data_IF_950185094669
#
_entry.id   IF_950185094669
#
_cell.length_a   1.000
_cell.length_b   1.000
_cell.length_c   1.000
_cell.angle_alpha   90.00
_cell.angle_beta   90.00
_cell.angle_gamma   90.00
#
_symmetry.space_group_name_H-M   'P 1'
#
loop_
_entity.id
_entity.type
_entity.pdbx_description
1 polymer ?
#
# COMPACT_ATOMS: atom_id res chain seq x y z
N UNK A 1 -42.97 -23.79 -2.96
CA UNK A 1 -41.74 -24.57 -2.24
C UNK A 1 -40.42 -24.09 -3.03
N UNK A 2 -40.48 -25.02 -4.19
CA UNK A 2 -39.27 -24.69 -5.59
C UNK A 2 -39.24 -22.77 -5.91
N UNK A 3 -40.05 -22.71 -5.95
CA UNK A 3 -40.10 -21.26 -6.79
C UNK A 3 -39.91 -20.25 -6.18
N UNK A 4 -39.69 -20.07 -4.71
CA UNK A 4 -39.13 -19.38 -3.66
C UNK A 4 -37.68 -19.63 -3.53
N UNK A 5 -37.30 -20.44 -3.54
CA UNK A 5 -35.93 -21.02 -3.32
C UNK A 5 -35.34 -20.69 -4.76
N UNK A 6 -35.66 -20.81 -5.94
CA UNK A 6 -35.08 -20.28 -7.07
C UNK A 6 -35.33 -18.62 -7.26
N UNK A 7 -36.15 -18.04 -6.47
CA UNK A 7 -36.02 -16.39 -6.95
C UNK A 7 -35.15 -16.27 -5.63
N UNK A 8 -35.06 -16.95 -4.37
CA UNK A 8 -33.70 -17.01 -3.41
C UNK A 8 -32.59 -16.64 -4.31
N UNK A 9 -32.54 -17.59 -5.13
CA UNK A 9 -31.12 -17.38 -5.51
C UNK A 9 -30.96 -16.47 -6.34
N UNK A 10 -31.80 -16.44 -7.21
CA UNK A 10 -31.50 -14.99 -8.68
C UNK A 10 -31.40 -13.75 -7.47
N UNK A 11 -32.23 -13.63 -6.31
CA UNK A 11 -31.73 -12.54 -5.57
C UNK A 11 -30.92 -12.38 -4.86
N UNK A 12 -30.29 -13.46 -4.64
CA UNK A 12 -28.79 -13.75 -3.99
C UNK A 12 -27.83 -13.52 -4.80
N UNK A 13 -27.75 -13.99 -6.19
CA UNK A 13 -26.78 -13.59 -7.25
C UNK A 13 -27.21 -12.14 -7.45
N UNK A 14 -27.91 -11.70 -7.82
CA UNK A 14 -28.37 -10.02 -8.02
C UNK A 14 -27.71 -9.45 -6.99
N UNK A 15 -27.74 -9.43 -5.59
CA UNK A 15 -27.23 -9.06 -4.52
C UNK A 15 -25.59 -9.12 -4.69
N UNK A 16 -25.32 -10.12 -4.87
CA UNK A 16 -23.68 -11.02 -5.09
C UNK A 16 -23.24 -10.22 -6.35
N UNK A 17 -24.05 -9.75 -7.22
CA UNK A 17 -23.47 -9.25 -8.60
C UNK A 17 -23.30 -7.54 -8.25
N UNK A 18 -24.77 -7.00 -7.67
CA UNK A 18 -24.48 -5.55 -6.58
C UNK A 18 -23.34 -5.05 -5.66
N UNK A 19 -23.32 -5.95 -4.83
CA UNK A 19 -22.54 -6.05 -4.38
C UNK A 19 -20.79 -6.09 -4.30
N UNK A 20 -20.54 -7.44 -5.02
CA UNK A 20 -19.33 -7.63 -6.06
C UNK A 20 -19.19 -6.46 -6.74
N UNK A 21 -18.56 -5.11 -6.30
CA UNK A 21 -18.36 -4.06 -7.04
C UNK A 21 -17.10 -4.22 -7.85
N UNK A 22 -17.53 -5.11 -9.29
CA UNK A 22 -16.75 -4.69 -10.54
C UNK A 22 -15.38 -5.81 -10.49
N UNK A 23 -15.93 -7.52 -11.26
CA UNK A 23 -15.01 -7.85 -11.68
C UNK A 23 -14.25 -6.96 -13.27
N UNK A 24 -13.71 -6.21 -12.69
CA UNK A 24 -12.80 -5.60 -13.68
C UNK A 24 -11.56 -5.16 -12.97
N UNK A 25 -11.27 -6.70 -12.38
CA UNK A 25 -9.42 -7.36 -11.87
C UNK A 25 -8.59 -6.61 -12.91
N UNK A 26 -8.45 -5.22 -12.58
CA UNK A 26 -6.80 -4.85 -13.22
C UNK A 26 -5.63 -5.46 -13.24
N UNK A 27 -4.73 -5.99 -14.06
CA UNK A 27 -3.71 -6.23 -14.21
C UNK A 27 -3.03 -5.68 -13.38
N UNK A 28 -2.88 -4.46 -12.81
CA UNK A 28 -2.04 -2.96 -12.15
C UNK A 28 -2.64 -3.96 -10.61
N UNK A 29 -3.49 -4.50 -9.96
CA UNK A 29 -4.17 -4.78 -8.67
C UNK A 29 -3.75 -5.80 -8.84
N UNK A 30 -3.69 -7.27 -9.76
CA UNK A 30 -2.60 -8.53 -9.25
C UNK A 30 -1.69 -7.84 -9.10
N UNK A 31 -0.94 -7.55 -9.95
CA UNK A 31 0.67 -7.31 -9.16
C UNK A 31 0.77 -6.86 -8.53
N UNK A 32 -0.05 -5.67 -7.92
CA UNK A 32 0.55 -5.08 -6.39
C UNK A 32 0.04 -6.00 -5.24
N UNK A 33 -0.97 -6.82 -5.04
CA UNK A 33 -1.21 -7.91 -4.11
C UNK A 33 -0.19 -8.41 -4.14
N UNK A 34 0.69 -9.00 -5.19
CA UNK A 34 1.64 -9.63 -5.67
C UNK A 34 2.64 -9.06 -5.34
N UNK A 35 3.17 -8.24 -5.01
CA UNK A 35 4.40 -7.50 -4.78
C UNK A 35 3.95 -7.13 -2.97
N UNK A 36 2.57 -6.89 -2.02
CA UNK A 36 2.88 -6.87 -0.99
C UNK A 36 3.20 -8.13 -0.27
N UNK A 37 2.39 -9.52 -0.88
CA UNK A 37 2.84 -10.46 -0.73
C UNK A 37 4.47 -11.17 -0.26
N UNK A 38 4.90 -10.76 -1.38
CA UNK A 38 6.43 -10.58 -1.56
C UNK A 38 7.65 -10.25 -0.20
N UNK A 39 6.94 -8.77 -0.07
CA UNK A 39 7.35 -8.16 0.58
C UNK A 39 6.97 -8.57 2.04
N UNK A 40 5.74 -8.67 2.56
CA UNK A 40 5.95 -9.37 3.43
C UNK A 40 6.17 -11.10 3.98
N UNK A 41 6.69 -11.51 2.67
CA UNK A 41 7.27 -12.85 3.29
C UNK A 41 9.11 -12.71 3.71
N UNK A 42 9.63 -11.60 2.46
CA UNK A 42 10.70 -11.37 3.03
C UNK A 42 10.99 -10.50 3.55
N UNK A 43 9.98 -9.38 4.40
CA UNK A 43 10.19 -9.56 6.14
C UNK A 43 10.11 -10.76 7.17
N UNK A 44 9.91 -11.65 6.82
CA UNK A 44 9.67 -12.55 7.40
C UNK A 44 10.69 -13.81 7.23
N UNK A 45 11.04 -13.63 6.20
CA UNK A 45 12.37 -14.39 6.22
C UNK A 45 13.78 -14.16 6.58
N UNK A 46 13.85 -12.85 6.35
CA UNK A 46 15.44 -12.00 6.56
C UNK A 46 15.19 -11.49 7.65
N UNK A 47 14.05 -11.12 8.63
CA UNK A 47 14.08 -9.90 9.83
C UNK A 47 14.63 -8.68 9.57
N UNK A 48 14.61 -8.20 8.04
CA UNK A 48 14.75 -6.87 7.60
C UNK A 48 13.66 -6.50 7.75
N UNK A 49 13.86 -4.83 7.03
CA UNK A 49 12.87 -3.68 6.87
C UNK A 49 12.72 -4.21 5.37
N UNK A 50 11.54 -3.90 4.48
CA UNK A 50 11.41 -4.02 3.27
C UNK A 50 10.72 -2.52 2.75
N UNK A 51 10.78 -1.80 2.39
CA UNK A 51 10.48 -0.69 1.36
C UNK A 51 9.98 -1.18 0.04
N UNK A 52 8.57 -0.37 -0.24
CA UNK A 52 7.62 -1.04 -1.59
C UNK A 52 7.56 0.32 -2.17
N UNK A 53 7.82 0.09 -3.10
CA UNK A 53 6.81 1.37 -4.78
C UNK A 53 7.70 2.11 -4.00
N UNK A 54 9.35 2.46 -4.32
CA UNK A 54 10.10 3.72 -4.40
C UNK A 54 9.82 4.44 -5.43
N UNK A 55 9.83 5.70 -5.59
CA UNK A 55 10.17 6.42 -6.90
C UNK A 55 11.33 7.51 -6.25
N UNK A 56 12.17 6.56 -7.20
CA UNK A 56 13.66 7.25 -6.45
C UNK A 56 13.89 8.62 -7.96
N UNK A 57 14.05 9.93 -7.62
CA UNK A 57 14.62 10.97 -8.52
C UNK A 57 15.77 10.44 -9.72
N UNK A 58 15.48 10.19 -10.96
CA UNK A 58 16.86 10.26 -11.46
C UNK A 58 17.44 11.53 -11.72
N UNK A 59 18.72 12.18 -11.45
CA UNK A 59 19.04 13.33 -12.43
C UNK A 59 18.93 13.04 -13.92
N UNK A 60 19.51 12.04 -14.63
CA UNK A 60 19.98 12.02 -15.77
C UNK A 60 18.83 11.95 -16.36
N UNK A 61 17.73 11.34 -16.58
CA UNK A 61 16.51 10.97 -17.31
C UNK A 61 15.19 12.10 -17.13
N UNK A 62 15.86 13.14 -15.69
CA UNK A 62 14.48 14.21 -15.47
C UNK A 62 13.73 13.55 -14.87
N UNK A 63 13.18 11.91 -14.46
CA UNK A 63 12.19 11.87 -14.28
C UNK A 63 12.15 10.20 -13.26
N UNK A 64 11.05 10.43 -12.62
CA UNK A 64 11.73 9.54 -11.49
C UNK A 64 11.51 8.02 -11.71
N UNK A 65 12.40 7.32 -11.02
CA UNK A 65 12.73 5.66 -11.58
C UNK A 65 11.54 5.12 -10.70
N UNK A 66 10.92 4.13 -11.07
CA UNK A 66 10.19 3.35 -10.02
C UNK A 66 11.08 2.38 -9.24
N UNK A 67 11.16 1.66 -7.88
CA UNK A 67 11.94 0.27 -7.48
C UNK A 67 10.34 -0.21 -6.58
N UNK A 68 9.97 -1.83 -7.22
CA UNK A 68 9.47 -2.54 -6.31
C UNK A 68 9.57 -2.37 -5.39
N UNK A 69 10.72 -3.01 -5.08
CA UNK A 69 10.89 -3.24 -3.47
C UNK A 69 12.54 -2.94 -2.83
N UNK A 70 12.64 -2.50 -1.88
CA UNK A 70 13.90 -2.69 -1.25
C UNK A 70 14.41 -2.93 0.06
N UNK A 71 14.68 -4.03 0.04
CA UNK A 71 15.11 -5.10 1.41
C UNK A 71 16.52 -4.45 2.10
N UNK A 72 16.59 -4.53 2.77
CA UNK A 72 17.63 -3.75 4.12
C UNK A 72 17.62 -4.49 5.17
N UNK A 73 18.73 -5.73 4.90
CA UNK A 73 19.66 -6.89 5.92
C UNK A 73 20.63 -6.27 6.40
N UNK A 74 21.33 -6.96 7.56
CA UNK A 74 22.54 -6.80 7.84
C UNK A 74 23.73 -7.12 7.49
N UNK A 75 23.57 -7.53 6.35
CA UNK A 75 24.81 -7.82 5.12
C UNK A 75 24.48 -7.02 4.11
N UNK A 76 23.60 -6.65 3.32
CA UNK A 76 23.33 -5.35 1.91
C UNK A 76 21.97 -5.53 1.90
N UNK A 77 21.80 -4.54 1.14
CA UNK A 77 20.21 -4.06 0.34
C UNK A 77 20.29 -4.31 -1.12
N UNK A 78 19.14 -4.85 -1.03
CA UNK A 78 18.81 -5.87 -2.30
C UNK A 78 17.57 -4.88 -2.76
N UNK A 79 17.71 -4.36 -4.08
CA UNK A 79 16.62 -3.82 -5.18
C UNK A 79 15.68 -5.22 -6.06
N UNK A 80 14.44 -5.49 -5.36
CA UNK A 80 14.13 -6.47 -5.97
C UNK A 80 13.09 -6.16 -7.10
N UNK A 81 12.95 -6.48 -8.01
CA UNK A 81 11.59 -6.23 -9.05
C UNK A 81 10.84 -7.76 -8.70
N UNK A 82 9.63 -7.63 -8.70
CA UNK A 82 8.78 -8.46 -8.23
C UNK A 82 7.87 -8.54 -9.74
N UNK A 83 7.79 -9.62 -10.73
CA UNK A 83 7.46 -9.94 -11.89
C UNK A 83 6.36 -10.98 -11.86
N UNK A 84 4.98 -10.57 -12.14
CA UNK A 84 4.00 -11.68 -12.03
C UNK A 84 3.71 -12.07 -12.83
N UNK A 85 4.25 -12.77 -13.62
CA UNK A 85 4.12 -12.93 -15.05
C UNK A 85 3.58 -14.67 -15.36
N UNK A 86 2.98 -15.37 -15.99
CA UNK A 86 2.38 -16.31 -16.03
C UNK A 86 2.92 -17.20 -17.03
N UNK A 87 2.29 -18.87 -17.63
CA UNK A 87 2.30 -19.92 -18.27
C UNK A 87 4.14 -19.90 -18.89
N UNK A 88 4.16 -20.69 -19.37
CA UNK A 88 5.43 -20.92 -20.16
C UNK A 88 6.82 -19.70 -20.20
N UNK A 89 7.69 -19.59 -19.90
CA UNK A 89 8.36 -18.80 -19.72
C UNK A 89 9.93 -19.07 -20.28
N UNK A 90 10.38 -18.28 -21.04
CA UNK A 90 11.71 -18.65 -21.76
C UNK A 90 12.38 -17.33 -22.49
N UNK A 91 13.70 -17.53 -22.45
CA UNK A 91 14.47 -16.38 -22.62
C UNK A 91 15.18 -16.32 -23.92
N UNK A 92 14.87 -15.50 -24.64
CA UNK A 92 15.29 -15.53 -26.43
C UNK A 92 16.53 -14.97 -26.55
N UNK A 93 16.90 -15.22 -27.71
CA UNK A 93 18.30 -14.30 -28.47
C UNK A 93 18.67 -13.70 -27.37
N UNK A 94 18.02 -12.16 -27.22
CA UNK A 94 18.16 -11.04 -26.93
C UNK A 94 18.00 -10.36 -25.31
N UNK A 95 18.39 -11.68 -24.93
CA UNK A 95 17.71 -11.85 -22.75
C UNK A 95 16.32 -11.50 -22.68
N UNK A 96 15.48 -11.16 -23.92
CA UNK A 96 13.95 -11.12 -22.95
C UNK A 96 13.36 -12.50 -22.84
N UNK A 97 12.29 -11.71 -22.14
CA UNK A 97 11.75 -12.75 -21.82
C UNK A 97 10.18 -13.26 -22.62
N UNK A 98 10.30 -14.30 -22.87
CA UNK A 98 8.53 -14.52 -23.94
C UNK A 98 7.92 -15.86 -23.19
N UNK A 99 6.95 -15.10 -23.05
CA UNK A 99 6.00 -15.42 -22.30
C UNK A 99 4.99 -16.53 -22.88
N UNK A 100 4.22 -17.80 -23.20
CA UNK A 100 3.66 -18.24 -23.83
C UNK A 100 2.51 -18.47 -22.72
N UNK A 101 0.99 -17.96 -23.10
CA UNK A 101 -0.51 -18.21 -22.22
C UNK A 101 -0.46 -19.14 -22.62
N UNK A 102 -1.17 -20.17 -21.97
CA UNK A 102 -1.84 -21.69 -21.61
C UNK A 102 -2.85 -21.64 -23.17
N UNK A 103 -2.76 -20.37 -23.87
CA UNK A 103 -3.60 -20.15 -25.05
C UNK A 103 -2.66 -20.01 -25.56
N UNK A 104 -2.53 -20.88 -26.75
CA UNK A 104 -1.32 -20.25 -27.65
C UNK A 104 -1.33 -19.40 -28.68
N UNK A 105 -2.17 -18.27 -28.26
CA UNK A 105 -2.34 -17.34 -29.42
C UNK A 105 -2.19 -16.13 -28.74
N UNK A 106 -1.47 -16.29 -27.58
CA UNK A 106 -1.12 -14.50 -27.10
C UNK A 106 0.52 -15.27 -26.48
N UNK A 107 1.57 -14.50 -27.61
CA UNK A 107 2.58 -14.52 -26.50
C UNK A 107 3.10 -12.96 -26.32
N UNK A 108 3.83 -13.28 -25.10
CA UNK A 108 4.11 -12.13 -24.28
C UNK A 108 5.64 -11.52 -24.61
N UNK A 109 5.59 -10.44 -24.61
CA UNK A 109 7.42 -10.41 -24.75
C UNK A 109 8.17 -8.79 -23.54
N UNK A 110 8.43 -9.40 -22.83
CA UNK A 110 8.82 -8.14 -21.85
C UNK A 110 10.16 -7.93 -21.80
N UNK A 111 10.96 -6.72 -21.86
CA UNK A 111 12.71 -6.95 -21.48
C UNK A 111 13.33 -7.55 -20.40
N UNK A 112 14.13 -7.42 -21.02
CA UNK A 112 15.09 -8.56 -19.68
C UNK A 112 15.03 -7.74 -18.33
N UNK A 113 14.22 -8.34 -17.35
CA UNK A 113 14.19 -7.69 -16.16
C UNK A 113 15.37 -7.64 -15.38
N UNK A 114 16.54 -8.37 -15.62
CA UNK A 114 17.28 -8.13 -15.07
C UNK A 114 18.25 -6.78 -15.04
N UNK A 115 18.30 -6.60 -16.56
CA UNK A 115 19.30 -5.56 -16.94
C UNK A 115 18.11 -4.53 -16.44
N UNK A 116 17.13 -4.57 -16.63
CA UNK A 116 16.05 -3.53 -16.30
C UNK A 116 16.48 -2.93 -14.56
N UNK A 117 16.08 -3.85 -14.08
CA UNK A 117 16.45 -4.45 -12.63
C UNK A 117 18.07 -3.50 -11.82
N UNK A 118 19.37 -4.02 -13.03
CA UNK A 118 20.37 -3.77 -12.46
C UNK A 118 20.66 -2.14 -13.09
N UNK A 119 19.55 -1.58 -13.94
CA UNK A 119 20.16 -0.28 -13.87
C UNK A 119 19.51 0.88 -12.91
N UNK A 120 18.65 0.16 -12.25
CA UNK A 120 18.66 1.09 -10.84
C UNK A 120 19.03 0.60 -9.48
N UNK A 121 20.04 0.18 -9.91
CA UNK A 121 20.95 0.10 -8.31
C UNK A 121 22.04 1.29 -8.80
N UNK A 122 22.79 1.87 -9.69
CA UNK A 122 23.42 3.52 -9.76
C UNK A 122 22.53 4.40 -9.63
N UNK A 123 21.60 4.37 -9.69
CA UNK A 123 20.18 5.35 -9.74
C UNK A 123 20.05 5.37 -7.79
N UNK A 124 19.85 4.44 -7.61
CA UNK A 124 20.11 4.58 -5.86
C UNK A 124 20.72 4.95 -4.86
N UNK A 125 22.34 4.76 -5.73
CA UNK A 125 23.29 4.66 -4.95
C UNK A 125 23.42 6.60 -4.93
N UNK A 126 23.44 7.01 -6.38
CA UNK A 126 23.11 8.68 -6.21
C UNK A 126 22.42 8.94 -5.34
N UNK A 127 20.94 8.86 -5.67
CA UNK A 127 20.27 9.12 -4.39
C UNK A 127 20.57 9.23 -3.29
N UNK A 128 21.23 7.83 -2.49
CA UNK A 128 21.55 7.83 -1.09
C UNK A 128 22.90 8.77 -0.96
N UNK A 129 23.72 8.57 -2.09
CA UNK A 129 25.18 9.76 -1.81
C UNK A 129 24.81 11.04 -1.67
N UNK A 130 23.49 11.43 -2.43
CA UNK A 130 22.98 13.24 -2.58
C UNK A 130 22.20 13.00 -1.07
N UNK A 131 22.21 12.61 -0.15
CA UNK A 131 21.90 11.88 1.13
C UNK A 131 22.68 11.49 2.04
N UNK A 132 23.75 11.78 1.50
CA UNK A 132 24.92 11.67 2.37
C UNK A 132 25.46 10.35 2.61
N UNK A 133 25.17 9.57 2.44
CA UNK A 133 25.41 8.14 2.02
C UNK A 133 26.40 7.40 0.69
N UNK A 134 27.22 7.15 1.54
CA UNK A 134 27.73 6.78 0.13
C UNK A 134 28.54 5.18 0.72
N UNK A 135 27.91 4.16 -0.18
CA UNK A 135 27.35 3.02 0.18
C UNK A 135 29.01 2.32 -0.45
N UNK A 136 29.61 1.20 0.02
CA UNK A 136 30.53 0.41 -0.23
C UNK A 136 30.11 -0.37 -1.15
N UNK A 137 30.76 -0.40 -1.88
CA UNK A 137 30.65 -1.60 -3.47
C UNK A 137 30.40 -2.61 -3.23
N UNK A 138 29.31 -2.84 -3.57
CA UNK A 138 28.09 -4.59 -3.82
C UNK A 138 27.65 -4.74 -2.39
N UNK A 139 27.00 -3.28 -1.76
CA UNK A 139 26.39 -3.64 -0.82
C UNK A 139 24.96 -3.35 -1.16
N UNK A 140 24.60 -2.93 -2.41
CA UNK A 140 23.53 -2.88 -2.87
C UNK A 140 23.65 -4.38 -4.01
N UNK A 141 22.65 -4.61 -4.01
CA UNK A 141 22.43 -6.03 -5.51
C UNK A 141 20.96 -5.79 -5.41
N UNK A 142 20.97 -6.50 -7.18
CA UNK A 142 19.29 -6.00 -7.79
C UNK A 142 18.83 -8.17 -7.78
N UNK A 143 18.10 -8.43 -7.57
CA UNK A 143 16.99 -9.85 -8.02
C UNK A 143 15.58 -9.18 -8.78
N UNK A 144 15.57 -10.36 -9.31
CA UNK A 144 13.88 -10.64 -9.85
C UNK A 144 13.50 -11.87 -9.12
N UNK A 145 11.63 -11.85 -8.93
CA UNK A 145 11.09 -12.44 -8.22
C UNK A 145 10.27 -12.68 -9.07
N UNK A 146 9.95 -13.78 -9.77
CA UNK A 146 8.68 -14.65 -9.98
C UNK A 146 7.53 -15.03 -9.14
N UNK A 147 6.72 -13.98 -9.42
CA UNK A 147 5.57 -14.63 -7.60
C UNK A 147 4.22 -15.49 -8.34
N UNK A 148 4.44 -15.71 -9.60
CA UNK A 148 3.07 -16.09 -9.95
C UNK A 148 2.92 -17.66 -10.00
N UNK A 149 1.83 -18.30 -9.33
CA UNK A 149 2.00 -19.85 -9.38
C UNK A 149 2.01 -20.68 -10.71
N UNK A 150 1.85 -20.06 -11.12
CA UNK A 150 1.74 -20.52 -13.01
C UNK A 150 2.55 -20.39 -13.67
N UNK A 151 3.60 -19.41 -13.15
CA UNK A 151 5.04 -19.20 -13.60
C UNK A 151 5.50 -20.75 -14.21
N UNK A 152 5.85 -21.11 -15.18
CA UNK A 152 6.75 -22.47 -15.41
C UNK A 152 7.92 -22.39 -16.49
N UNK A 153 9.39 -22.73 -16.40
CA UNK A 153 10.25 -22.79 -17.37
C UNK A 153 10.22 -23.59 -18.32
N UNK A 154 10.55 -23.35 -19.29
CA UNK A 154 10.43 -24.17 -20.75
C UNK A 154 11.59 -25.24 -20.45
N UNK A 155 12.98 -24.68 -20.22
CA UNK A 155 14.43 -24.85 -19.56
C UNK A 155 14.67 -24.70 -18.03
N UNK A 156 15.20 -25.19 -17.10
CA UNK A 156 15.10 -25.20 -15.98
C UNK A 156 16.35 -24.15 -15.38
N UNK A 157 17.47 -24.37 -16.17
CA UNK A 157 18.93 -23.74 -16.06
C UNK A 157 18.61 -22.41 -17.36
N UNK A 158 17.89 -22.14 -17.42
CA UNK A 158 18.01 -20.84 -18.49
C UNK A 158 18.69 -19.89 -17.66
N UNK A 159 17.76 -19.46 -16.61
CA UNK A 159 17.19 -18.21 -16.21
C UNK A 159 18.82 -17.70 -15.26
N UNK A 160 19.26 -16.15 -15.48
CA UNK A 160 20.15 -15.78 -14.17
C UNK A 160 20.38 -16.30 -13.15
N UNK A 161 21.01 -16.53 -12.14
CA UNK A 161 20.88 -16.38 -10.65
C UNK A 161 20.48 -15.43 -10.17
N UNK A 162 20.83 -14.08 -10.36
CA UNK A 162 19.68 -13.05 -9.57
C UNK A 162 18.06 -13.46 -9.94
N UNK A 163 17.57 -14.25 -10.89
CA UNK A 163 15.87 -14.42 -11.00
C UNK A 163 15.71 -15.37 -9.91
N UNK A 164 15.02 -15.52 -9.23
CA UNK A 164 13.91 -15.83 -8.50
C UNK A 164 12.57 -16.70 -8.99
N UNK A 165 12.56 -18.36 -9.70
CA UNK A 165 11.38 -18.79 -10.29
C UNK A 165 10.50 -18.97 -9.31
N UNK A 166 8.97 -19.04 -9.10
CA UNK A 166 8.25 -18.96 -8.48
C UNK A 166 8.20 -20.77 -6.85
N UNK A 167 8.82 -21.57 -7.79
CA UNK A 167 9.44 -22.61 -7.22
C UNK A 167 10.33 -22.40 -6.38
N UNK A 168 11.24 -21.68 -6.67
CA UNK A 168 12.37 -21.60 -6.02
C UNK A 168 12.34 -20.49 -5.19
N UNK A 169 10.94 -19.49 -5.37
CA UNK A 169 10.47 -18.21 -3.85
C UNK A 169 9.71 -18.85 -3.21
N UNK A 170 9.03 -20.37 -3.61
CA UNK A 170 8.01 -21.01 -2.99
C UNK A 170 8.51 -21.97 -1.77
N UNK A 171 9.84 -22.21 -2.05
CA UNK A 171 11.16 -23.02 -1.14
C UNK A 171 11.84 -22.35 -0.71
N UNK A 172 11.71 -20.86 -0.46
CA UNK A 172 12.43 -20.18 0.38
C UNK A 172 12.29 -20.75 1.69
N UNK A 173 13.02 -20.69 2.81
CA UNK A 173 12.64 -20.60 4.36
C UNK A 173 14.30 -19.81 4.93
N UNK A 174 13.06 -19.04 6.14
CA UNK A 174 14.61 -18.84 7.54
C UNK A 174 16.04 -19.35 7.30
N UNK A 175 16.85 -18.77 7.39
CA UNK A 175 18.05 -18.75 7.67
C UNK A 175 18.20 -20.91 8.16
N UNK A 176 17.98 -20.36 8.92
CA UNK A 176 18.45 -21.85 10.17
C UNK A 176 18.48 -23.21 9.65
N UNK A 177 17.34 -23.08 8.59
CA UNK A 177 16.74 -24.50 8.23
C UNK A 177 17.69 -25.12 6.45
N UNK A 178 17.73 -24.26 5.59
CA UNK A 178 17.95 -24.70 4.33
C UNK A 178 19.57 -24.01 3.32
N UNK A 179 20.06 -24.82 2.10
CA UNK A 179 21.02 -24.60 1.44
C UNK A 179 20.44 -23.36 0.43
N UNK A 180 19.25 -22.84 0.23
CA UNK A 180 18.41 -21.71 -0.47
C UNK A 180 18.35 -20.34 0.71
N UNK A 181 18.86 -20.51 1.44
CA UNK A 181 18.81 -19.06 2.22
C UNK A 181 20.21 -18.52 1.61
N UNK A 182 20.45 -18.99 0.81
CA UNK A 182 21.69 -18.56 -0.19
C UNK A 182 21.29 -17.41 -1.36
N UNK A 183 19.93 -16.94 -1.49
CA UNK A 183 19.70 -15.97 -2.45
C UNK A 183 20.04 -14.90 -1.81
N UNK A 184 20.20 -13.71 -0.65
CA UNK A 184 20.46 -12.79 -0.16
C UNK A 184 21.93 -13.50 0.48
N UNK A 185 22.75 -14.33 -0.20
CA UNK A 185 23.77 -13.94 0.27
C UNK A 185 24.81 -13.18 -0.85
N UNK A 186 24.57 -11.49 -0.41
CA UNK A 186 25.66 -10.80 -1.40
C UNK A 186 27.47 -11.16 -1.30
N UNK A 187 27.92 -10.95 -2.40
CA UNK A 187 28.70 -11.36 -2.71
C UNK A 187 30.22 -10.59 -1.16
N UNK A 188 29.32 -10.46 -0.07
CA UNK A 188 30.08 -9.87 1.18
C UNK A 188 30.06 -10.82 2.46
N UNK A 189 31.17 -11.62 2.75
CA UNK A 189 31.40 -11.73 3.83
C UNK A 189 31.44 -11.11 4.99
N UNK A 190 30.98 -10.06 4.88
CA UNK A 190 31.04 -8.94 6.03
C UNK A 190 29.74 -8.39 6.80
N UNK A 191 29.14 -8.58 7.78
CA UNK A 191 28.00 -8.07 8.96
C UNK A 191 28.36 -6.41 7.96
N UNK A 192 26.87 -5.62 7.25
CA UNK A 192 26.89 -4.33 7.37
C UNK A 192 26.75 -3.37 8.99
N UNK A 193 27.33 -2.48 9.33
CA UNK A 193 27.95 -1.61 10.09
C UNK A 193 26.51 -1.17 10.93
N UNK A 194 25.77 -1.97 11.62
CA UNK A 194 24.83 -0.94 12.31
C UNK A 194 24.76 0.59 12.10
N UNK A 195 25.37 1.47 12.14
CA UNK A 195 25.41 3.18 11.54
C UNK A 195 25.23 3.38 10.32
N UNK A 196 25.75 2.18 9.41
CA UNK A 196 25.45 2.20 7.58
C UNK A 196 23.90 1.58 7.36
N UNK A 197 23.48 0.49 8.51
CA UNK A 197 22.40 0.07 8.14
C UNK A 197 20.63 1.22 8.77
N UNK A 198 21.22 1.46 9.79
CA UNK A 198 20.42 2.91 10.64
C UNK A 198 20.07 4.09 9.28
N UNK A 199 21.05 4.69 8.81
CA UNK A 199 21.23 5.85 8.01
C UNK A 199 20.50 5.27 6.86
N UNK A 200 20.92 4.48 6.49
CA UNK A 200 20.30 3.43 5.20
C UNK A 200 18.44 3.41 5.54
N UNK A 201 18.04 3.43 6.69
CA UNK A 201 16.86 2.77 7.06
C UNK A 201 16.33 4.41 7.26
N UNK A 202 16.81 5.32 7.69
CA UNK A 202 16.18 6.64 7.79
C UNK A 202 16.20 7.44 6.66
N UNK A 203 16.95 7.55 5.62
CA UNK A 203 16.93 7.94 3.93
C UNK A 203 15.62 6.98 3.51
N UNK A 204 15.94 5.85 3.41
CA UNK A 204 14.68 5.07 2.61
C UNK A 204 13.28 5.13 3.27
N UNK A 205 13.23 5.47 4.45
CA UNK A 205 11.98 5.38 5.35
C UNK A 205 11.66 6.77 4.73
N UNK A 206 12.14 7.85 4.47
CA UNK A 206 11.85 9.17 3.93
C UNK A 206 12.07 9.15 2.34
N UNK A 207 12.28 8.54 1.75
CA UNK A 207 12.19 8.80 -0.14
C UNK A 207 10.68 8.67 -0.46
N UNK A 208 11.09 9.07 -1.43
CA UNK A 208 9.50 9.13 -2.10
C UNK A 208 9.13 7.86 -2.79
N UNK A 209 7.81 7.84 -2.43
CA UNK A 209 7.19 6.50 -2.82
C UNK A 209 5.45 6.53 -3.60
N UNK A 210 4.91 5.52 -4.01
CA UNK A 210 3.99 5.71 -4.28
C UNK A 210 2.63 5.49 -3.50
N UNK A 211 1.58 6.39 -3.56
CA UNK A 211 0.77 6.26 -2.50
C UNK A 211 -0.04 4.94 -2.80
N UNK A 212 -0.70 4.52 -1.63
CA UNK A 212 -0.91 3.45 -1.11
C UNK A 212 -2.33 3.52 -0.70
N UNK A 213 -2.74 2.68 -1.57
CA UNK A 213 -4.49 2.52 -0.79
C UNK A 213 -4.81 1.30 -0.57
N UNK A 214 -5.48 0.56 0.92
CA UNK A 214 -5.76 -0.52 1.02
C UNK A 214 -7.48 -0.66 1.46
N UNK A 215 -7.86 -1.82 0.82
CA UNK A 215 -9.40 -2.02 0.67
C UNK A 215 -9.71 -2.80 1.45
N UNK A 216 -10.82 -3.17 2.35
CA UNK A 216 -11.45 -4.27 3.49
C UNK A 216 -11.70 -5.78 2.20
N UNK A 217 -11.57 -5.53 0.79
CA UNK A 217 -11.43 -7.07 0.47
C UNK A 217 -9.98 -7.57 0.17
N UNK A 218 -9.15 -6.84 1.28
CA UNK A 218 -7.94 -7.30 1.35
C UNK A 218 -7.00 -6.88 0.02
N UNK A 219 -7.35 -6.15 -0.95
CA UNK A 219 -6.88 -5.42 -2.13
C UNK A 219 -5.73 -4.29 -1.60
N UNK A 220 -4.62 -4.74 -1.84
CA UNK A 220 -3.83 -3.23 -1.97
C UNK A 220 -3.09 -2.78 -2.99
N UNK A 221 -2.88 -1.25 -3.12
CA UNK A 221 -2.99 -0.60 -4.50
C UNK A 221 -1.97 0.40 -4.07
N UNK A 222 -0.74 0.69 -5.08
CA UNK A 222 0.40 1.38 -5.74
C UNK A 222 -0.76 2.84 -6.14
N UNK A 223 -0.38 3.51 -6.02
CA UNK A 223 -0.96 4.80 -7.42
C UNK A 223 -0.55 6.20 -6.46
N UNK A 224 -1.40 7.03 -7.01
CA UNK A 224 -1.72 8.51 -7.03
C UNK A 224 -3.20 8.91 -6.74
N UNK A 225 -2.99 9.65 -5.24
CA UNK A 225 -4.00 9.85 -4.81
C UNK A 225 -4.27 11.46 -5.35
N UNK A 226 -5.45 11.27 -6.05
CA UNK A 226 -6.00 12.51 -7.01
C UNK A 226 -7.10 13.36 -5.98
N UNK A 227 -8.14 13.17 -5.49
CA UNK A 227 -9.18 13.80 -4.67
C UNK A 227 -9.81 12.87 -4.26
N UNK A 228 -11.19 13.72 -3.13
CA UNK A 228 -12.38 12.91 -2.66
C UNK A 228 -13.03 13.51 -3.64
N UNK A 229 -13.97 12.72 -3.51
CA UNK A 229 -15.97 13.33 -4.44
C UNK A 229 -16.69 12.75 -3.38
N UNK A 230 -17.65 13.57 -3.32
CA UNK A 230 -18.68 13.13 -2.16
C UNK A 230 -19.90 14.53 -2.88
N UNK A 231 -20.58 14.50 -0.98
CA UNK A 231 -21.54 15.51 -0.80
C UNK A 231 -20.57 16.84 -0.48
N UNK A 232 -21.17 17.87 -0.81
CA UNK A 232 -20.01 19.31 -0.21
C UNK A 232 -19.65 19.49 0.97
N UNK A 233 -20.62 18.90 1.58
CA UNK A 233 -19.92 19.08 3.48
C UNK A 233 -19.21 18.01 3.55
N UNK A 234 -19.01 16.60 3.18
CA UNK A 234 -18.13 16.15 3.06
C UNK A 234 -16.58 16.19 2.85
N UNK A 235 -16.92 16.79 1.60
CA UNK A 235 -15.34 17.55 0.98
C UNK A 235 -15.28 18.67 1.41
N UNK A 236 -15.94 19.89 2.21
CA UNK A 236 -15.53 20.69 2.96
C UNK A 236 -14.45 20.14 4.22
N UNK A 237 -15.44 19.12 4.98
CA UNK A 237 -14.18 18.52 5.91
C UNK A 237 -12.75 17.88 5.35
N UNK A 238 -13.38 17.29 4.02
CA UNK A 238 -12.26 16.38 4.48
C UNK A 238 -10.98 17.46 3.32
N UNK A 239 -11.12 18.97 3.18
CA UNK A 239 -10.65 19.62 2.51
C UNK A 239 -8.85 19.34 3.01
N UNK A 240 -8.49 19.35 4.45
CA UNK A 240 -7.26 19.73 4.79
C UNK A 240 -6.45 18.09 4.69
N UNK A 241 -7.25 17.15 4.34
CA UNK A 241 -6.27 15.84 3.99
C UNK A 241 -5.85 15.76 2.39
N UNK A 242 -4.42 16.67 2.50
CA UNK A 242 -3.90 16.89 0.98
C UNK A 242 -2.82 15.90 1.17
N UNK A 243 -2.17 15.47 -0.41
CA UNK A 243 -1.04 14.34 -0.15
C UNK A 243 0.10 15.56 0.39
N UNK A 244 0.17 16.59 -0.02
CA UNK A 244 1.33 17.36 1.06
C UNK A 244 1.38 17.46 2.40
N UNK A 245 -0.23 17.29 3.35
CA UNK A 245 -0.50 17.69 4.39
C UNK A 245 -0.05 16.70 5.50
N UNK A 246 -0.83 15.19 4.99
CA UNK A 246 -1.52 14.42 5.57
C UNK A 246 -0.21 13.12 5.25
N UNK A 247 0.35 12.13 5.82
CA UNK A 247 1.30 11.25 5.81
C UNK A 247 0.05 9.98 5.45
N UNK A 248 -0.60 9.61 6.64
CA UNK A 248 -1.66 8.62 6.73
C UNK A 248 -3.19 9.27 6.96
N UNK A 249 -4.11 8.37 6.45
CA UNK A 249 -5.33 7.94 6.64
C UNK A 249 -6.07 6.91 6.86
N UNK A 250 -6.94 6.74 7.69
CA UNK A 250 -7.63 5.44 8.82
C UNK A 250 -9.20 5.20 8.30
N UNK A 251 -10.04 4.86 8.42
CA UNK A 251 -11.26 4.68 8.19
C UNK A 251 -11.73 4.00 8.88
N UNK A 252 -12.70 4.37 9.77
CA UNK A 252 -13.31 3.54 10.99
C UNK A 252 -15.25 3.44 10.88
N UNK A 253 -15.22 2.42 10.97
CA UNK A 253 -17.04 2.67 11.18
C UNK A 253 -17.38 3.05 12.44
N UNK A 254 -18.04 4.07 12.74
CA UNK A 254 -18.48 4.20 13.66
C UNK A 254 -19.97 3.04 14.59
N UNK A 255 -19.29 2.60 15.14
CA UNK A 255 -20.26 1.54 16.05
C UNK A 255 -20.84 2.18 16.82
N UNK A 256 -22.04 1.77 16.01
CA UNK A 256 -23.69 2.09 16.69
C UNK A 256 -24.12 1.12 17.93
N UNK A 257 -23.51 0.30 18.38
CA UNK A 257 -23.92 -0.46 19.60
C UNK A 257 -22.96 -0.01 20.73
N UNK A 258 -23.77 0.19 21.80
CA UNK A 258 -23.31 -0.38 23.70
C UNK A 258 -22.06 0.47 24.00
N UNK A 259 -22.38 1.44 24.87
CA UNK A 259 -22.59 2.06 25.70
C UNK A 259 -21.34 1.82 26.42
N UNK A 260 -20.48 3.50 26.42
CA UNK A 260 -19.04 4.00 26.84
C UNK A 260 -18.13 3.73 25.79
N UNK A 261 -18.15 5.21 24.74
CA UNK A 261 -16.97 5.80 24.61
C UNK A 261 -16.74 7.07 25.01
N UNK A 262 -16.07 7.87 25.43
CA UNK A 262 -15.74 9.49 25.73
C UNK A 262 -15.71 10.24 24.64
N UNK A 263 -17.22 10.88 24.44
CA UNK A 263 -17.36 12.17 23.93
C UNK A 263 -16.11 13.26 23.95
N UNK A 264 -14.97 13.89 23.11
CA UNK A 264 -14.47 14.86 23.66
C UNK A 264 -14.97 16.02 23.82
N UNK A 265 -15.34 16.61 24.89
CA UNK A 265 -15.14 17.69 25.41
C UNK A 265 -13.83 18.46 25.65
N UNK A 266 -13.60 19.32 24.55
CA UNK A 266 -12.85 20.27 24.51
C UNK A 266 -12.98 21.26 25.79
N UNK A 267 -12.47 20.86 26.88
CA UNK A 267 -12.58 21.72 28.26
C UNK A 267 -11.64 22.76 27.71
N UNK A 268 -12.48 24.47 27.72
CA UNK A 268 -11.70 25.53 27.50
C UNK A 268 -12.46 26.28 28.63
N UNK A 269 -11.99 26.28 30.18
CA UNK A 269 -13.05 26.87 30.65
C UNK A 269 -11.90 28.08 31.26
N UNK A 270 -12.85 29.17 30.18
CA UNK A 270 -13.32 30.46 30.74
C UNK A 270 -13.59 31.17 30.32
N UNK A 271 -14.36 32.13 30.61
CA UNK A 271 -15.39 33.27 29.33
C UNK A 271 -16.80 32.83 28.76
N UNK A 272 -17.53 33.42 29.54
CA UNK A 272 -18.95 33.04 28.54
C UNK A 272 -19.09 33.91 26.88
N UNK A 273 -19.05 33.22 25.85
CA UNK A 273 -19.68 34.14 25.22
C UNK A 273 -20.79 32.70 24.14
N UNK A 274 -22.30 33.40 24.05
CA UNK A 274 -22.84 32.35 23.33
C UNK A 274 -22.60 32.32 22.04
N UNK A 275 -22.38 31.03 21.41
CA UNK A 275 -22.11 30.93 20.03
C UNK A 275 -23.43 30.23 20.00
N UNK A 276 -24.33 30.79 18.88
CA UNK A 276 -25.75 30.69 18.48
C UNK A 276 -25.04 29.24 17.52
N UNK A 277 -25.21 27.44 17.59
CA UNK A 277 -25.72 26.82 16.74
C UNK A 277 -26.52 26.57 15.96
N UNK A 278 -26.44 26.50 15.01
CA UNK A 278 -27.88 26.59 13.60
C UNK A 278 -27.94 24.98 13.52
N UNK A 279 -29.11 24.55 14.41
CA UNK A 279 -29.15 22.93 14.62
C UNK A 279 -30.34 22.59 13.52
N UNK A 280 -29.71 21.97 12.45
CA UNK A 280 -30.37 21.55 10.86
C UNK A 280 -30.54 19.58 11.34
N UNK A 281 -29.20 19.29 11.30
CA UNK A 281 -29.35 18.01 11.17
C UNK A 281 -28.77 17.05 12.61
N UNK A 282 -28.76 17.57 13.69
CA UNK A 282 -28.70 16.87 15.23
C UNK A 282 -29.90 16.63 16.00
N UNK A 283 -30.21 15.73 16.40
CA UNK A 283 -31.20 15.50 17.54
C UNK A 283 -30.12 14.99 18.69
N UNK A 284 -30.51 16.09 19.70
CA UNK A 284 -30.16 16.06 20.92
C UNK A 284 -31.15 15.57 22.01
N UNK A 285 -30.86 14.69 22.66
CA UNK A 285 -31.63 14.01 23.39
C UNK A 285 -31.44 13.55 25.01
N UNK A 286 -31.49 14.36 25.76
CA UNK A 286 -31.37 14.07 27.54
C UNK A 286 -31.58 12.62 27.87
N UNK A 287 -30.48 11.97 28.01
CA UNK A 287 -30.99 10.51 28.81
C UNK A 287 -30.70 11.01 30.16
N UNK A 288 -31.10 9.90 31.12
CA UNK A 288 -31.18 9.88 32.69
C UNK A 288 -30.75 8.00 32.44
N UNK A 289 -29.70 8.53 33.36
CA UNK A 289 -29.25 7.22 34.15
C UNK A 289 -28.59 6.92 35.68
N UNK A 290 -28.90 6.70 36.69
CA UNK A 290 -28.39 6.36 37.89
C UNK A 290 -28.36 7.54 38.60
N UNK A 291 -29.52 8.79 38.20
CA UNK A 291 -29.75 10.26 38.79
C UNK A 291 -28.49 11.12 37.72
N UNK A 292 -27.54 10.71 36.69
CA UNK A 292 -27.31 11.78 35.96
C UNK A 292 -27.97 11.82 34.82
N UNK A 293 -28.27 12.82 34.15
CA UNK A 293 -28.44 13.82 33.09
C UNK A 293 -27.63 14.13 32.00
N UNK A 294 -27.44 13.09 31.17
CA UNK A 294 -26.47 13.63 29.75
C UNK A 294 -26.91 14.05 28.70
N UNK A 295 -26.39 14.83 27.99
CA UNK A 295 -26.58 14.97 26.92
C UNK A 295 -25.90 13.96 25.76
N UNK A 296 -27.12 13.13 24.68
CA UNK A 296 -26.64 12.07 23.28
C UNK A 296 -26.96 12.81 22.51
N UNK A 297 -26.30 13.24 21.77
CA UNK A 297 -25.64 13.49 20.36
C UNK A 297 -26.13 12.73 19.36
N UNK A 298 -27.13 11.98 18.67
CA UNK A 298 -28.03 10.99 17.68
C UNK A 298 -27.70 11.63 16.56
N UNK A 299 -26.76 11.34 15.49
CA UNK A 299 -26.60 11.01 14.11
C UNK A 299 -27.39 10.49 13.34
N UNK A 300 -28.32 10.85 12.37
CA UNK A 300 -29.01 10.32 11.69
C UNK A 300 -28.66 8.96 10.17
N UNK A 301 -29.54 8.16 10.04
CA UNK A 301 -29.24 7.02 9.55
C UNK A 301 -28.78 6.86 8.59
N UNK A 302 -27.82 8.15 8.10
CA UNK A 302 -26.80 7.28 6.65
C UNK A 302 -25.26 7.11 6.85
N UNK A 303 -25.26 5.88 6.91
CA UNK A 303 -24.17 5.50 7.90
C UNK A 303 -22.58 6.44 7.60
N UNK A 304 -22.63 7.14 8.82
CA UNK A 304 -21.30 8.21 8.24
C UNK A 304 -20.19 7.52 9.19
N UNK A 305 -18.48 7.48 8.74
CA UNK A 305 -17.85 6.80 8.30
C UNK A 305 -16.57 7.77 9.18
N UNK A 306 -15.81 7.66 10.30
CA UNK A 306 -15.00 8.22 10.82
C UNK A 306 -13.49 8.28 10.23
N UNK A 307 -13.32 8.94 9.75
CA UNK A 307 -12.13 9.19 9.13
C UNK A 307 -10.95 10.01 10.20
N UNK A 308 -9.68 9.26 10.40
CA UNK A 308 -8.68 9.55 11.38
C UNK A 308 -7.15 9.88 10.42
N UNK A 309 -6.82 11.08 10.58
CA UNK A 309 -5.66 11.46 9.63
C UNK A 309 -4.90 12.15 9.99
N UNK A 310 -2.84 11.65 9.58
CA UNK A 310 -2.30 12.42 10.74
C UNK A 310 -1.50 12.91 9.91
N UNK A 311 -1.40 14.38 10.24
CA UNK A 311 -0.47 15.64 9.62
C UNK A 311 0.99 15.15 9.61
N UNK A 312 1.50 15.87 8.57
CA UNK A 312 3.17 15.54 8.63
C UNK A 312 4.00 16.68 9.44
N UNK A 313 4.68 15.48 9.51
CA UNK A 313 5.53 16.61 10.21
C UNK A 313 6.97 17.09 9.71
N UNK A 314 6.96 18.47 8.95
CA UNK A 314 7.78 19.22 8.51
C UNK A 314 8.90 19.57 9.30
N UNK A 315 8.89 20.03 11.15
CA UNK A 315 9.58 20.56 11.56
C UNK A 315 10.57 20.03 12.36
N UNK A 316 11.01 18.71 12.21
CA UNK A 316 11.95 17.95 12.65
C UNK A 316 12.11 18.07 14.19
N UNK A 317 11.29 18.97 15.00
CA UNK A 317 11.51 18.67 16.33
C UNK A 317 10.63 17.76 17.05
N UNK A 318 11.24 16.20 17.16
CA UNK A 318 11.24 15.44 18.04
C UNK A 318 9.93 15.11 18.92
N UNK A 319 9.60 14.07 18.74
CA UNK A 319 8.27 13.70 19.54
C UNK A 319 6.90 14.80 20.08
N UNK A 320 5.94 15.03 19.03
CA UNK A 320 4.47 15.20 19.19
C UNK A 320 4.26 13.85 18.59
N UNK A 321 4.31 12.86 18.47
CA UNK A 321 3.63 11.27 18.32
C UNK A 321 2.06 11.63 18.66
N UNK A 322 0.86 11.31 17.86
CA UNK A 322 -0.08 11.03 18.54
C UNK A 322 -1.36 12.54 18.15
N UNK A 323 -0.95 13.56 17.61
CA UNK A 323 -1.94 14.45 16.94
C UNK A 323 -2.27 14.01 15.85
N UNK A 324 -3.65 13.27 15.77
CA UNK A 324 -4.06 12.71 14.73
C UNK A 324 -5.10 13.98 14.29
N UNK A 325 -5.96 14.27 13.82
CA UNK A 325 -6.87 14.71 13.41
C UNK A 325 -8.47 13.82 13.12
N UNK A 326 -9.47 14.12 13.58
CA UNK A 326 -10.82 13.58 12.83
C UNK A 326 -11.98 13.91 12.57
N UNK A 327 -12.41 13.58 11.37
CA UNK A 327 -13.75 14.24 10.29
C UNK A 327 -14.74 13.21 10.33
N UNK A 328 -15.94 13.30 10.34
CA UNK A 328 -17.09 12.55 10.12
C UNK A 328 -17.65 12.96 9.07
N UNK A 329 -18.04 11.84 7.77
CA UNK A 329 -18.22 11.73 6.17
C UNK A 329 -18.88 10.40 5.91
N UNK A 330 -19.76 10.86 5.06
CA UNK A 330 -20.89 10.24 4.56
C UNK A 330 -20.30 8.74 4.18
N UNK A 331 -20.72 7.07 4.22
CA UNK A 331 -20.23 6.08 3.72
C UNK A 331 -20.09 6.15 1.76
N UNK A 332 -20.62 7.14 1.68
CA UNK A 332 -20.59 6.84 0.04
C UNK A 332 -19.81 7.97 -0.56
N UNK A 333 -18.91 9.27 0.17
CA UNK A 333 -18.01 9.46 -0.17
C UNK A 333 -16.76 8.84 -1.08
N UNK A 334 -16.17 9.06 -1.61
CA UNK A 334 -15.44 8.54 -2.53
C UNK A 334 -13.88 8.65 -2.62
N UNK A 335 -12.84 7.88 -2.49
CA UNK A 335 -11.63 8.33 -3.17
C UNK A 335 -11.12 8.32 -4.45
N UNK A 336 -10.61 8.85 -5.41
CA UNK A 336 -10.31 8.44 -6.66
C UNK A 336 -8.88 9.13 -6.40
N UNK A 337 -8.32 7.78 -7.10
CA UNK A 337 -7.23 7.47 -6.98
C UNK A 337 -7.16 6.82 -8.53
N UNK A 338 -5.53 7.25 -9.08
CA UNK A 338 -4.92 6.93 -10.45
C UNK A 338 -3.80 5.60 -9.96
N UNK A 339 -4.61 3.92 -10.03
CA UNK A 339 -3.58 2.87 -10.25
C UNK A 339 -2.25 3.14 -10.81
N UNK A 340 -1.07 2.47 -10.04
CA UNK A 340 0.31 2.72 -11.39
C UNK A 340 0.39 1.48 -12.52
N UNK A 341 0.43 2.47 -13.44
CA UNK A 341 0.58 1.81 -14.82
C UNK A 341 -0.56 2.74 -15.83
N UNK A 342 -2.01 2.73 -14.72
CA UNK A 342 -3.19 3.09 -15.75
C UNK A 342 -3.15 4.50 -15.97
N UNK A 343 -3.68 5.13 -17.40
CA UNK A 343 -3.90 6.14 -17.44
C UNK A 343 -5.13 6.59 -16.96
N UNK A 344 -5.85 6.09 -16.50
CA UNK A 344 -7.49 5.58 -16.25
C UNK A 344 -7.50 6.20 -14.97
N UNK A 345 -8.39 7.11 -13.97
CA UNK A 345 -8.56 7.21 -12.48
C UNK A 345 -9.96 6.45 -12.15
N UNK A 346 -9.77 5.69 -10.86
CA UNK A 346 -10.28 4.70 -10.05
C UNK A 346 -11.55 5.65 -9.24
N UNK A 347 -12.50 5.26 -8.98
CA UNK A 347 -13.71 6.03 -7.66
C UNK A 347 -13.54 4.37 -6.51
N UNK A 348 -13.47 4.87 -5.41
CA UNK A 348 -13.35 3.96 -4.19
C UNK A 348 -14.49 4.45 -3.54
N UNK A 349 -15.22 3.91 -3.17
CA UNK A 349 -15.91 4.37 -1.95
C UNK A 349 -15.26 4.45 -0.51
N UNK A 350 -15.23 5.46 0.56
CA UNK A 350 -14.68 5.41 1.61
C UNK A 350 -14.87 4.26 2.40
N UNK A 351 -16.48 3.82 2.60
CA UNK A 351 -16.97 2.37 3.55
C UNK A 351 -15.97 0.93 2.72
N UNK A 352 -15.41 1.06 1.38
CA UNK A 352 -14.67 -0.10 1.47
C UNK A 352 -12.71 0.27 1.84
N UNK A 353 -12.63 1.26 1.99
CA UNK A 353 -11.39 1.71 2.13
C UNK A 353 -10.99 1.44 3.75
N UNK A 354 -10.00 0.88 4.04
CA UNK A 354 -8.86 0.46 5.08
C UNK A 354 -8.25 1.72 5.78
N UNK A 355 -7.64 2.58 4.58
CA UNK A 355 -6.89 3.35 4.95
C UNK A 355 -5.52 3.77 3.47
N UNK A 356 -4.78 4.39 3.54
CA UNK A 356 -4.20 5.47 2.89
C UNK A 356 -2.70 5.60 3.62
N UNK A 357 -1.91 5.53 2.75
CA UNK A 357 -0.60 6.32 2.95
C UNK A 357 0.02 7.12 2.16
N UNK A 358 -0.08 8.49 2.04
CA UNK A 358 0.28 9.16 0.58
C UNK A 358 1.92 9.80 1.33
N UNK A 359 2.54 9.47 0.01
CA UNK A 359 3.82 10.11 0.05
C UNK A 359 3.98 11.81 -0.71
N UNK A 360 4.78 12.34 0.01
CA UNK A 360 4.81 13.73 -0.71
C UNK A 360 5.80 13.58 -1.72
#
# INVERSE_FOLDING_TARGET
MWFELIIGIVIFQLLRRFFSSGDDLDVGTYNDNALFSVAKRLEKIYGGKVYVGLRIPDIDSGSPKNIDLVIVTHREAVIISVKNVSGFVSIDKDQNWVCMGVDKHKEECFPDPVAETKQLVPILESYLEQRGLALPEGYLSCKVICSNPNFRTIHGDSFPPEVLTYDQWRQLKPEKDSVVSSFIKGAFKKEMKEPIQENLNSILSTAPMWDRLELKSNKRLLGDFVEFKGDKDDIFELRNIKRSKVSRVTIQKTSMFGLATPICVKSTVAGAEELFWNPTHFEVSLVAVGGLRYLAVTCPAHSKLQVLYWPRDYQGEGASGFEWNEVCVRSSTEVVFQPRGSTKVRKYKLSSVISMSLSA
#
